data_IF_503275066274
#
_entry.id   IF_503275066274
#
_cell.length_a   1.000
_cell.length_b   1.000
_cell.length_c   1.000
_cell.angle_alpha   90.00
_cell.angle_beta   90.00
_cell.angle_gamma   90.00
#
_symmetry.space_group_name_H-M   'P 1'
#
loop_
_entity.id
_entity.type
_entity.pdbx_description
1 polymer ?
#
# COMPACT_ATOMS: atom_id res chain seq x y z
N UNK A 1 9.17 -20.69 -8.41
CA UNK A 1 8.75 -20.56 -7.53
C UNK A 1 7.78 -19.22 -7.97
N UNK A 2 6.69 -19.28 -6.88
CA UNK A 2 5.91 -17.76 -7.33
C UNK A 2 6.51 -16.04 -6.73
N UNK A 3 6.45 -15.50 -7.70
CA UNK A 3 6.73 -13.84 -7.06
C UNK A 3 5.50 -13.53 -6.13
N UNK A 4 5.57 -13.30 -5.00
CA UNK A 4 4.71 -12.84 -4.20
C UNK A 4 4.55 -11.49 -3.57
N UNK A 5 5.14 -10.57 -3.51
CA UNK A 5 5.42 -8.93 -3.51
C UNK A 5 6.50 -8.79 -3.27
N UNK A 6 7.15 -7.33 -2.59
CA UNK A 6 8.09 -6.62 -2.33
C UNK A 6 7.94 -5.89 -1.31
N UNK A 7 9.22 -5.60 -0.87
CA UNK A 7 9.34 -4.66 0.42
C UNK A 7 10.46 -3.30 0.34
N UNK A 8 9.82 -2.67 1.24
CA UNK A 8 10.33 -1.08 0.71
C UNK A 8 10.25 -0.35 2.42
N UNK A 9 11.11 0.60 2.32
CA UNK A 9 10.72 1.52 3.87
C UNK A 9 9.37 1.84 4.22
N UNK A 10 8.52 1.95 3.09
CA UNK A 10 7.10 2.07 3.38
C UNK A 10 6.15 1.06 3.67
N UNK A 11 6.95 -0.39 3.12
CA UNK A 11 6.13 -1.57 3.39
C UNK A 11 7.17 -2.59 3.73
N UNK A 12 6.79 -2.77 4.62
CA UNK A 12 7.27 -3.56 6.04
C UNK A 12 7.14 -5.10 5.93
N UNK A 13 5.93 -5.56 5.29
CA UNK A 13 5.11 -6.80 5.38
C UNK A 13 4.76 -7.34 3.72
N UNK A 14 4.88 -8.33 3.33
CA UNK A 14 4.28 -9.29 2.61
C UNK A 14 3.17 -10.22 2.40
N UNK A 15 1.73 -10.14 2.02
CA UNK A 15 0.75 -11.16 2.58
C UNK A 15 1.40 -12.50 1.58
N UNK A 16 1.29 -13.64 2.72
CA UNK A 16 1.56 -14.87 1.93
C UNK A 16 0.26 -15.77 1.15
N UNK A 17 -0.78 -15.63 2.37
CA UNK A 17 -1.77 -16.21 2.22
C UNK A 17 -2.34 -15.53 1.34
N UNK A 18 -3.50 -15.91 0.16
CA UNK A 18 -3.75 -17.36 -0.27
C UNK A 18 -2.69 -18.08 -1.03
N UNK A 19 -1.94 -17.76 -1.14
CA UNK A 19 -0.66 -18.26 -2.34
C UNK A 19 0.79 -19.49 -1.85
N UNK A 20 0.49 -19.57 -0.55
CA UNK A 20 1.45 -20.75 -0.33
C UNK A 20 0.17 -21.72 0.46
N UNK A 21 -1.00 -21.67 0.38
CA UNK A 21 -1.66 -22.70 1.19
C UNK A 21 -1.43 -23.10 2.32
N UNK A 22 -1.25 -24.45 2.84
CA UNK A 22 -1.09 -24.64 4.45
C UNK A 22 0.41 -25.49 4.36
N UNK A 23 1.98 -25.60 3.57
CA UNK A 23 2.33 -26.43 3.77
C UNK A 23 3.18 -26.44 4.99
N UNK A 24 4.11 -27.43 5.30
CA UNK A 24 4.76 -27.94 6.40
C UNK A 24 6.20 -26.98 6.44
N UNK A 25 6.56 -27.11 5.64
CA UNK A 25 7.65 -26.33 5.14
C UNK A 25 7.78 -24.42 3.94
N UNK A 26 7.94 -23.49 4.57
CA UNK A 26 8.09 -22.53 3.15
C UNK A 26 9.56 -22.39 3.04
N UNK A 27 10.07 -22.19 1.61
CA UNK A 27 11.03 -21.37 1.54
C UNK A 27 10.87 -20.55 0.51
N UNK A 28 11.37 -19.22 0.84
CA UNK A 28 11.86 -17.88 0.83
C UNK A 28 12.77 -17.75 0.03
N UNK A 29 13.02 -17.04 -1.15
CA UNK A 29 14.14 -16.23 -1.75
C UNK A 29 13.64 -14.76 -1.63
N UNK A 30 14.57 -13.75 -1.28
CA UNK A 30 13.98 -13.00 -1.30
C UNK A 30 15.72 -11.83 -2.23
N UNK A 31 15.38 -11.22 -2.96
CA UNK A 31 16.23 -10.23 -3.87
C UNK A 31 16.73 -9.00 -3.07
N UNK A 32 17.38 -8.48 -2.33
CA UNK A 32 17.95 -7.10 -1.99
C UNK A 32 18.50 -6.55 -2.76
N UNK A 33 18.73 -5.46 -3.06
CA UNK A 33 19.12 -4.48 -3.53
C UNK A 33 19.75 -3.18 -3.09
N UNK A 34 20.94 -2.77 -2.93
CA UNK A 34 21.52 -1.39 -2.19
C UNK A 34 21.38 0.06 -3.38
N UNK A 35 20.91 1.18 -2.64
CA UNK A 35 21.21 2.13 -3.36
C UNK A 35 22.81 2.36 -4.16
N UNK A 36 23.00 1.92 -5.21
CA UNK A 36 24.51 2.25 -5.32
C UNK A 36 25.41 3.83 -5.68
N UNK A 37 24.76 4.51 -5.18
CA UNK A 37 25.25 6.14 -5.60
C UNK A 37 25.04 6.66 -3.71
N UNK A 38 26.38 6.39 -2.81
CA UNK A 38 26.18 7.40 -1.41
C UNK A 38 26.30 9.37 -1.89
N UNK A 39 26.68 9.22 -2.69
CA UNK A 39 27.49 10.82 -2.92
C UNK A 39 27.09 11.64 -3.81
N UNK A 40 25.28 11.33 -3.66
CA UNK A 40 24.26 12.42 -4.55
C UNK A 40 24.30 13.75 -4.01
N UNK A 41 24.65 14.33 -3.96
CA UNK A 41 25.16 15.97 -3.28
C UNK A 41 23.56 17.08 -3.24
N UNK A 42 22.45 16.43 -4.14
CA UNK A 42 21.16 17.31 -4.77
C UNK A 42 20.39 16.43 -4.07
N UNK A 43 20.53 15.59 -3.06
CA UNK A 43 19.10 14.86 -2.16
C UNK A 43 19.91 14.72 -0.99
N UNK A 44 19.52 15.58 -0.10
CA UNK A 44 19.73 15.87 1.72
C UNK A 44 19.48 14.65 2.05
N UNK A 45 18.36 13.62 1.89
CA UNK A 45 17.53 12.76 2.26
C UNK A 45 18.69 11.57 2.43
N UNK A 46 19.43 11.54 1.04
CA UNK A 46 20.61 10.57 0.83
C UNK A 46 21.61 10.94 1.47
N UNK A 47 22.19 12.03 1.94
CA UNK A 47 23.16 12.01 2.68
C UNK A 47 22.71 11.37 4.27
N UNK A 48 21.11 12.04 4.80
CA UNK A 48 21.01 10.69 6.00
C UNK A 48 21.68 8.96 6.48
N UNK A 49 22.17 9.14 4.62
CA UNK A 49 21.74 7.67 4.57
C UNK A 49 23.19 7.48 4.77
N UNK A 50 24.46 7.96 4.60
CA UNK A 50 25.57 8.02 4.34
C UNK A 50 26.17 7.59 5.49
N UNK A 51 26.79 6.39 5.79
CA UNK A 51 27.26 5.33 6.51
C UNK A 51 26.49 4.59 7.22
N UNK A 52 24.88 4.37 6.81
CA UNK A 52 24.13 3.44 7.60
C UNK A 52 24.40 2.01 6.99
N UNK A 53 25.26 0.94 7.43
CA UNK A 53 24.99 -0.15 6.80
C UNK A 53 23.78 -0.98 6.67
N UNK A 54 23.05 -1.09 5.51
CA UNK A 54 22.07 -2.12 5.63
C UNK A 54 22.21 -3.42 6.28
N UNK A 55 21.40 -3.49 7.59
CA UNK A 55 21.56 -4.38 8.24
C UNK A 55 20.04 -5.47 8.21
N UNK A 56 20.52 -6.53 8.14
CA UNK A 56 18.92 -7.34 7.73
C UNK A 56 19.08 -7.65 9.73
N UNK A 57 17.58 -7.16 9.78
CA UNK A 57 17.12 -7.24 11.28
C UNK A 57 16.32 -8.91 11.65
N UNK A 58 15.80 -9.01 10.73
CA UNK A 58 15.22 -10.17 10.67
C UNK A 58 13.86 -10.26 9.74
N UNK A 59 13.71 -11.73 9.94
CA UNK A 59 12.31 -11.66 8.73
C UNK A 59 11.63 -12.91 10.08
N UNK A 60 9.75 -12.43 10.03
CA UNK A 60 8.98 -12.46 10.77
C UNK A 60 7.35 -13.52 10.24
N UNK A 61 7.32 -14.64 10.04
CA UNK A 61 6.16 -14.80 10.21
C UNK A 61 5.05 -14.65 10.95
N UNK A 62 4.03 -13.42 10.77
CA UNK A 62 2.98 -13.28 10.99
C UNK A 62 1.41 -13.24 10.63
N UNK A 63 0.86 -12.99 11.95
CA UNK A 63 -0.50 -13.38 11.15
C UNK A 63 -1.25 -12.16 11.60
N UNK A 64 -2.13 -11.52 10.73
CA UNK A 64 -2.72 -10.38 11.28
C UNK A 64 -4.18 -10.61 11.53
N UNK A 65 -4.75 -10.14 12.98
CA UNK A 65 -5.76 -9.59 12.94
C UNK A 65 -6.52 -8.57 11.91
N UNK A 66 -7.12 -9.18 11.38
CA UNK A 66 -8.24 -8.33 10.30
C UNK A 66 -9.17 -7.37 11.19
N UNK A 67 -9.76 -7.76 11.66
CA UNK A 67 -10.28 -6.85 12.66
C UNK A 67 -10.08 -5.67 12.91
N UNK A 68 -8.57 -6.13 13.42
CA UNK A 68 -8.00 -4.48 14.59
C UNK A 68 -7.40 -4.02 13.48
N UNK A 69 -7.27 -4.31 12.60
CA UNK A 69 -5.64 -3.90 11.17
C UNK A 69 -7.74 -2.69 10.55
N UNK A 70 -8.22 -3.05 10.05
CA UNK A 70 -9.35 -2.74 9.77
C UNK A 70 -10.15 -1.49 10.61
N UNK A 71 -10.16 -1.34 12.43
CA UNK A 71 -10.79 -0.54 12.77
C UNK A 71 -9.55 0.11 13.20
N UNK A 72 -8.30 0.26 13.22
CA UNK A 72 -7.06 0.82 12.92
C UNK A 72 -7.54 2.14 11.96
N UNK A 73 -7.23 1.29 10.74
CA UNK A 73 -7.76 2.67 9.70
C UNK A 73 -8.92 3.26 9.99
N UNK A 74 -9.77 2.74 10.22
CA UNK A 74 -11.17 3.60 10.33
C UNK A 74 -10.82 4.36 11.91
N UNK A 75 -9.91 4.24 13.10
CA UNK A 75 -9.70 5.03 13.89
C UNK A 75 -8.70 6.00 13.32
N UNK A 76 -7.47 5.93 12.30
CA UNK A 76 -6.31 7.11 11.65
C UNK A 76 -7.11 7.72 10.83
N UNK A 77 -8.35 7.40 10.14
CA UNK A 77 -9.33 8.37 9.23
C UNK A 77 -10.04 9.55 9.87
N UNK A 78 -10.99 8.77 11.32
CA UNK A 78 -11.41 9.93 11.91
C UNK A 78 -10.99 10.69 12.65
N UNK A 79 -9.38 10.09 12.86
CA UNK A 79 -8.76 11.16 14.29
C UNK A 79 -8.11 12.31 13.14
N UNK A 80 -8.16 12.27 11.69
CA UNK A 80 -7.70 12.87 10.76
C UNK A 80 -8.82 13.97 10.52
N UNK A 81 -10.32 13.39 10.49
CA UNK A 81 -11.23 14.08 9.97
C UNK A 81 -11.44 15.34 11.48
N UNK A 82 -11.67 14.32 13.01
CA UNK A 82 -11.63 15.51 14.10
C UNK A 82 -10.45 16.70 14.26
N UNK A 83 -9.46 16.84 13.62
CA UNK A 83 -8.50 17.19 13.57
C UNK A 83 -8.35 18.27 12.49
N UNK A 84 -9.00 18.11 11.14
CA UNK A 84 -9.05 19.22 10.03
C UNK A 84 -10.07 20.10 9.97
N UNK A 85 -9.64 20.97 9.71
CA UNK A 85 -10.34 22.59 9.53
C UNK A 85 -11.32 22.09 8.08
N UNK A 86 -10.76 21.22 7.24
CA UNK A 86 -12.00 21.73 6.60
C UNK A 86 -13.32 20.51 6.99
N UNK A 87 -13.38 20.34 7.41
CA UNK A 87 -14.77 19.93 8.51
C UNK A 87 -15.39 20.82 8.97
N UNK A 88 -16.57 20.99 9.30
CA UNK A 88 -17.43 21.71 10.56
C UNK A 88 -17.36 21.76 11.90
N UNK A 89 -16.78 22.38 13.44
CA UNK A 89 -16.57 21.62 14.40
C UNK A 89 -17.66 21.20 14.73
N UNK A 90 -18.76 21.05 14.66
CA UNK A 90 -19.95 20.18 15.27
C UNK A 90 -19.65 18.93 14.75
N UNK A 91 -19.49 18.74 13.40
CA UNK A 91 -18.87 17.48 12.84
C UNK A 91 -17.58 16.93 13.76
N UNK A 92 -16.67 17.53 13.62
CA UNK A 92 -15.42 17.61 14.24
C UNK A 92 -15.47 16.60 15.41
N UNK A 93 -16.31 17.97 16.64
CA UNK A 93 -16.87 17.24 17.95
C UNK A 93 -17.44 16.01 18.10
N UNK A 94 -18.56 15.60 17.03
CA UNK A 94 -19.38 14.70 17.21
C UNK A 94 -18.15 13.18 17.03
N UNK A 95 -17.27 13.09 15.74
CA UNK A 95 -16.59 12.45 15.48
C UNK A 95 -15.56 12.15 16.75
N UNK A 96 -14.94 13.00 17.29
CA UNK A 96 -14.21 12.88 18.55
C UNK A 96 -14.47 12.29 19.88
N UNK A 97 -15.96 12.58 20.17
CA UNK A 97 -17.11 11.81 21.25
C UNK A 97 -16.76 10.15 20.62
N UNK A 98 -17.37 10.19 19.58
CA UNK A 98 -18.29 8.78 19.37
C UNK A 98 -17.05 7.75 18.81
N UNK A 99 -16.22 8.84 18.48
CA UNK A 99 -14.55 7.55 18.65
C UNK A 99 -13.86 7.17 19.89
N UNK A 100 -14.32 8.42 20.79
CA UNK A 100 -13.87 8.03 22.36
C UNK A 100 -14.83 6.67 22.53
N UNK A 101 -16.13 7.07 22.58
CA UNK A 101 -17.08 5.74 23.09
C UNK A 101 -16.82 4.56 22.39
N UNK A 102 -16.30 4.72 21.26
CA UNK A 102 -16.17 3.39 20.33
C UNK A 102 -14.80 2.31 21.26
N UNK A 103 -13.57 3.93 21.24
CA UNK A 103 -12.63 2.89 22.00
C UNK A 103 -12.54 2.59 23.55
N UNK A 104 -13.45 3.19 24.23
CA UNK A 104 -14.35 2.64 25.29
C UNK A 104 -14.62 1.43 25.71
N UNK A 105 -14.81 0.53 24.41
CA UNK A 105 -15.84 -0.58 24.60
C UNK A 105 -14.42 -1.95 23.94
N UNK A 106 -13.23 -1.32 24.46
CA UNK A 106 -12.09 -1.77 23.85
C UNK A 106 -11.10 -2.06 25.52
N UNK A 107 -11.43 -3.06 25.56
CA UNK A 107 -10.51 -3.92 27.11
C UNK A 107 -8.47 -4.18 26.41
N UNK A 108 -7.81 -3.18 27.27
CA UNK A 108 -6.42 -3.20 26.60
C UNK A 108 -6.03 -3.78 27.94
N UNK A 109 -6.18 -4.28 28.98
CA UNK A 109 -6.13 -4.94 30.26
C UNK A 109 -6.11 -6.50 30.38
N UNK A 110 -5.83 -6.95 29.50
CA UNK A 110 -5.55 -8.39 28.84
C UNK A 110 -4.30 -8.91 28.87
N UNK A 111 -4.19 -10.20 29.12
CA UNK A 111 -2.74 -10.61 29.20
C UNK A 111 -2.44 -11.63 27.81
N UNK A 112 -3.40 -11.25 26.89
CA UNK A 112 -3.19 -11.49 25.37
C UNK A 112 -3.03 -10.40 24.32
N UNK A 113 -4.87 -10.96 24.13
CA UNK A 113 -5.46 -9.82 22.99
C UNK A 113 -6.41 -8.69 23.55
N UNK A 114 -6.39 -7.52 22.99
CA UNK A 114 -7.62 -6.72 23.08
C UNK A 114 -8.88 -7.36 22.94
N UNK A 115 -10.10 -7.03 23.99
CA UNK A 115 -11.05 -7.51 23.84
C UNK A 115 -12.04 -6.35 23.37
N UNK A 116 -13.41 -6.44 22.95
CA UNK A 116 -14.09 -5.79 22.29
C UNK A 116 -14.41 -4.85 21.35
N UNK A 117 -13.07 -5.73 20.59
CA UNK A 117 -12.41 -5.02 19.12
C UNK A 117 -13.55 -5.38 18.30
N UNK A 118 -14.42 -6.12 17.71
CA UNK A 118 -15.78 -6.10 17.16
C UNK A 118 -16.49 -5.30 17.71
N UNK A 119 -16.89 -4.87 19.11
CA UNK A 119 -18.16 -4.43 19.29
C UNK A 119 -17.86 -2.89 19.22
N UNK A 120 -16.45 -2.56 19.27
CA UNK A 120 -15.69 -1.31 19.06
C UNK A 120 -16.10 -0.77 17.62
N UNK A 121 -15.70 -1.66 16.65
CA UNK A 121 -15.90 -1.84 15.01
C UNK A 121 -17.33 -1.84 14.30
N UNK A 122 -18.27 -2.69 15.05
CA UNK A 122 -19.44 -1.88 15.06
C UNK A 122 -20.12 -0.90 15.42
N UNK A 123 -19.85 0.05 16.14
CA UNK A 123 -20.45 1.08 16.86
C UNK A 123 -19.82 1.92 15.62
N UNK A 124 -18.25 1.76 15.44
CA UNK A 124 -17.64 3.28 14.40
C UNK A 124 -18.48 3.26 13.17
N UNK A 125 -18.61 1.76 12.85
CA UNK A 125 -19.93 1.59 11.38
C UNK A 125 -21.44 2.33 11.88
N UNK A 126 -21.87 1.75 12.77
CA UNK A 126 -23.04 2.07 13.13
C UNK A 126 -23.74 3.36 13.44
N UNK A 127 -22.88 4.07 14.16
CA UNK A 127 -23.11 5.28 14.84
C UNK A 127 -22.25 6.69 13.72
N UNK A 128 -21.19 6.49 13.90
CA UNK A 128 -20.49 7.35 12.63
C UNK A 128 -20.04 7.40 11.57
N UNK A 129 -20.14 6.20 10.91
CA UNK A 129 -20.51 5.73 9.58
C UNK A 129 -21.87 5.95 8.69
N UNK A 130 -22.46 5.66 9.34
CA UNK A 130 -23.95 5.45 8.63
C UNK A 130 -25.09 6.91 9.54
N UNK A 131 -24.02 7.33 10.16
CA UNK A 131 -24.77 8.79 10.65
C UNK A 131 -25.59 10.24 9.49
N UNK A 132 -26.18 10.03 8.79
CA UNK A 132 -26.66 10.54 7.79
C UNK A 132 -26.82 11.95 8.11
N UNK A 133 -26.84 12.59 9.37
CA UNK A 133 -26.89 14.16 9.09
C UNK A 133 -25.70 14.66 8.53
N UNK A 134 -24.55 14.06 8.65
CA UNK A 134 -22.96 14.45 7.98
C UNK A 134 -22.84 13.79 6.93
N UNK A 135 -23.92 13.24 6.48
CA UNK A 135 -23.43 13.02 4.59
C UNK A 135 -22.86 13.46 3.84
N UNK A 136 -21.91 13.72 3.25
CA UNK A 136 -21.16 14.25 1.95
C UNK A 136 -22.02 14.05 0.71
N UNK A 137 -22.36 15.35 0.03
CA UNK A 137 -22.43 15.21 -1.43
C UNK A 137 -21.60 14.93 -2.34
N UNK A 138 -21.97 14.27 -3.78
CA UNK A 138 -20.78 14.44 -4.57
C UNK A 138 -20.28 12.76 -4.54
N UNK A 139 -19.63 11.88 -5.81
CA UNK A 139 -19.40 10.92 -6.15
C UNK A 139 -17.67 11.41 -6.54
N UNK A 140 -17.27 10.08 -5.77
CA UNK A 140 -15.46 10.62 -5.73
C UNK A 140 -14.77 9.30 -6.42
N UNK A 141 -14.35 9.08 -7.66
CA UNK A 141 -13.61 8.27 -8.44
C UNK A 141 -12.44 8.39 -8.06
N UNK A 142 -11.62 7.28 -7.12
CA UNK A 142 -10.36 6.92 -7.21
C UNK A 142 -9.80 5.78 -8.20
N UNK A 143 -8.33 6.67 -8.92
CA UNK A 143 -7.98 5.96 -9.32
C UNK A 143 -6.42 5.88 -8.70
N UNK A 144 -5.58 4.41 -8.67
CA UNK A 144 -4.45 4.68 -8.30
C UNK A 144 -3.42 4.61 -9.55
N UNK A 145 -1.84 5.63 -9.50
CA UNK A 145 -1.45 5.60 -10.30
C UNK A 145 0.26 5.37 -9.64
N UNK A 146 0.79 5.25 -9.96
CA UNK A 146 2.54 5.17 -9.37
C UNK A 146 3.70 5.81 -10.54
N UNK A 147 4.00 6.99 -10.39
CA UNK A 147 5.51 7.13 -11.38
C UNK A 147 6.42 6.76 -11.09
N UNK A 148 7.13 6.14 -12.04
CA UNK A 148 8.44 5.48 -12.04
C UNK A 148 9.38 6.12 -13.00
N UNK A 149 10.42 6.98 -12.08
CA UNK A 149 11.56 7.45 -12.78
C UNK A 149 12.20 5.87 -13.41
N UNK A 150 12.53 6.24 -14.57
CA UNK A 150 14.01 5.11 -15.29
C UNK A 150 14.86 5.78 -15.22
N UNK A 151 15.84 5.06 -14.52
CA UNK A 151 17.43 5.46 -14.21
C UNK A 151 17.47 7.33 -13.98
N UNK A 152 16.65 7.59 -13.08
CA UNK A 152 17.27 8.71 -12.38
C UNK A 152 17.82 8.89 -11.74
N UNK A 153 17.77 8.48 -9.93
CA UNK A 153 18.81 8.26 -8.91
C UNK A 153 19.41 6.96 -8.60
N UNK A 154 19.14 6.15 -9.82
CA UNK A 154 19.16 4.95 -9.55
C UNK A 154 19.39 4.15 -11.33
N UNK A 155 20.09 3.16 -11.20
CA UNK A 155 20.06 2.75 -12.38
C UNK A 155 19.13 2.10 -13.00
N UNK A 156 18.82 1.91 -14.24
CA UNK A 156 17.75 0.74 -14.89
C UNK A 156 17.77 -0.51 -14.79
N UNK A 157 18.70 -1.25 -14.38
CA UNK A 157 18.25 -2.50 -13.55
C UNK A 157 17.04 -2.06 -12.02
N UNK A 158 17.70 -1.22 -11.39
CA UNK A 158 17.24 -0.72 -10.27
C UNK A 158 15.71 -0.77 -10.88
N UNK A 159 15.29 0.33 -11.63
CA UNK A 159 14.07 0.59 -12.14
C UNK A 159 13.19 -0.95 -12.69
N UNK A 160 13.94 -1.76 -12.99
CA UNK A 160 13.38 -2.72 -13.82
C UNK A 160 12.77 -3.66 -12.05
N UNK A 161 13.58 -3.71 -10.87
CA UNK A 161 13.00 -4.29 -10.03
C UNK A 161 12.23 -3.67 -9.26
N UNK A 162 11.79 -2.16 -9.36
CA UNK A 162 11.12 -1.56 -8.71
C UNK A 162 9.84 -1.63 -9.39
N UNK A 163 9.60 -1.68 -10.86
CA UNK A 163 8.24 -1.79 -11.19
C UNK A 163 8.33 -3.13 -10.91
N UNK A 164 8.86 -4.44 -11.07
CA UNK A 164 8.32 -5.31 -10.37
C UNK A 164 7.87 -5.63 -9.44
N UNK A 165 8.35 -4.83 -8.13
CA UNK A 165 7.87 -4.70 -6.75
C UNK A 165 6.46 -3.59 -7.08
N UNK A 166 6.42 -2.84 -7.93
CA UNK A 166 5.32 -1.88 -7.92
C UNK A 166 3.87 -2.50 -8.51
N UNK A 167 4.40 -3.19 -9.15
CA UNK A 167 3.61 -4.52 -10.48
C UNK A 167 2.54 -5.07 -8.91
N UNK A 168 3.63 -5.60 -8.53
CA UNK A 168 3.11 -7.28 -8.20
C UNK A 168 2.05 -6.59 -6.38
N UNK A 169 2.17 -5.44 -6.08
CA UNK A 169 1.67 -4.86 -4.78
C UNK A 169 0.41 -4.39 -5.32
N UNK A 170 0.12 -4.00 -6.49
CA UNK A 170 -0.83 -3.54 -7.29
C UNK A 170 -2.02 -4.64 -7.94
N UNK A 171 -1.07 -5.93 -7.94
CA UNK A 171 -1.78 -7.48 -8.11
C UNK A 171 -2.38 -7.59 -7.02
N UNK A 172 -1.56 -7.42 -5.87
CA UNK A 172 -1.83 -7.90 -4.71
C UNK A 172 -2.87 -6.99 -4.03
N UNK A 173 -2.91 -5.75 -3.92
CA UNK A 173 -4.31 -4.79 -3.68
C UNK A 173 -5.34 -5.22 -4.73
N UNK A 174 -5.25 -5.99 -5.77
CA UNK A 174 -6.59 -6.09 -6.99
C UNK A 174 -7.11 -7.56 -6.07
N UNK A 175 -6.22 -8.13 -5.82
CA UNK A 175 -6.66 -9.85 -5.05
C UNK A 175 -7.48 -9.63 -4.01
N UNK A 176 -7.01 -8.62 -3.30
CA UNK A 176 -7.88 -8.48 -1.98
C UNK A 176 -9.22 -7.53 -2.10
N UNK A 177 -9.07 -6.18 -2.72
CA UNK A 177 -9.89 -5.55 -2.97
C UNK A 177 -10.31 -5.27 -4.20
N UNK A 178 -11.67 -6.21 -4.36
CA UNK A 178 -12.37 -6.03 -6.10
C UNK A 178 -12.49 -4.81 -6.30
N UNK A 179 -13.07 -4.03 -5.99
CA UNK A 179 -13.39 -2.42 -6.83
C UNK A 179 -12.08 -1.68 -6.74
N UNK A 180 -10.60 -2.52 -6.56
CA UNK A 180 -9.47 -1.70 -6.61
C UNK A 180 -9.08 -1.48 -8.61
N UNK A 181 -8.59 -0.10 -8.62
CA UNK A 181 -8.62 0.09 -9.97
C UNK A 181 -7.45 0.57 -9.87
N UNK A 182 -6.07 0.34 -10.82
CA UNK A 182 -4.92 0.84 -11.26
C UNK A 182 -4.48 1.28 -12.51
N UNK A 183 -4.56 2.68 -12.53
CA UNK A 183 -3.66 2.93 -14.02
C UNK A 183 -1.56 3.01 -13.98
N UNK A 184 -1.39 2.49 -14.71
CA UNK A 184 0.20 3.01 -15.28
C UNK A 184 0.72 3.47 -16.97
N UNK A 185 1.48 4.35 -16.55
CA UNK A 185 1.85 5.04 -17.84
C UNK A 185 3.48 4.15 -18.55
N UNK A 186 4.23 4.37 -19.71
CA UNK A 186 5.37 4.02 -19.36
C UNK A 186 4.99 2.16 -20.46
N UNK A 187 5.23 2.63 -21.67
CA UNK A 187 5.59 1.16 -22.31
C UNK A 187 6.70 0.28 -21.94
N UNK A 188 8.11 0.92 -21.36
CA UNK A 188 9.45 0.23 -21.00
C UNK A 188 8.87 -0.39 -20.00
N UNK A 189 8.00 -0.11 -18.75
CA UNK A 189 7.67 -1.49 -17.65
C UNK A 189 7.07 -2.21 -18.01
N UNK A 190 5.86 -2.02 -19.03
CA UNK A 190 5.41 -3.75 -19.67
C UNK A 190 6.60 -4.24 -20.77
N UNK A 191 7.04 -3.63 -21.43
CA UNK A 191 8.38 -4.60 -21.73
C UNK A 191 9.16 -5.27 -20.55
N UNK A 192 9.95 -4.38 -19.79
CA UNK A 192 10.76 -5.10 -18.84
C UNK A 192 10.10 -6.10 -17.76
N UNK A 193 8.59 -6.31 -17.72
CA UNK A 193 8.00 -7.17 -17.08
C UNK A 193 7.92 -8.20 -17.91
N UNK A 194 7.57 -8.28 -19.52
CA UNK A 194 7.44 -9.26 -20.11
C UNK A 194 8.93 -9.99 -20.55
N UNK A 195 10.10 -9.30 -20.29
CA UNK A 195 11.46 -9.59 -21.09
C UNK A 195 12.16 -10.53 -19.14
N UNK A 196 11.82 -10.03 -18.28
CA UNK A 196 12.61 -10.52 -17.12
C UNK A 196 11.40 -11.28 -16.24
N UNK A 197 9.99 -10.81 -16.02
CA UNK A 197 9.35 -11.41 -15.48
C UNK A 197 8.21 -12.05 -16.63
N UNK A 198 8.34 -13.10 -17.22
CA UNK A 198 6.98 -13.18 -17.86
C UNK A 198 5.39 -13.49 -17.35
N UNK A 199 5.56 -14.46 -15.70
CA UNK A 199 4.88 -15.04 -15.47
C UNK A 199 4.01 -13.77 -14.65
N UNK A 200 4.96 -12.71 -14.15
CA UNK A 200 4.06 -11.34 -14.02
C UNK A 200 3.61 -10.45 -15.31
N UNK A 201 3.97 -10.70 -15.98
CA UNK A 201 3.06 -9.94 -17.41
C UNK A 201 1.99 -10.90 -17.50
N UNK A 202 1.85 -12.24 -17.51
CA UNK A 202 0.68 -12.62 -17.88
C UNK A 202 -0.43 -12.53 -16.86
N UNK A 203 -0.27 -12.40 -15.67
CA UNK A 203 -1.04 -12.10 -14.32
C UNK A 203 -1.54 -10.85 -14.43
N UNK A 204 -1.00 -9.67 -14.73
CA UNK A 204 -0.88 -8.74 -14.85
C UNK A 204 -1.94 -8.42 -16.53
N UNK A 205 -1.82 -9.11 -17.35
CA UNK A 205 -3.08 -9.25 -18.42
C UNK A 205 -3.94 -9.72 -18.49
N UNK A 206 -4.14 -10.52 -17.61
CA UNK A 206 -5.62 -10.94 -17.02
C UNK A 206 -6.24 -9.44 -16.18
N UNK A 207 -5.31 -8.73 -15.35
CA UNK A 207 -6.26 -7.45 -14.83
C UNK A 207 -6.74 -6.81 -15.88
N UNK A 208 -5.73 -5.95 -16.70
CA UNK A 208 -5.82 -5.59 -18.01
C UNK A 208 -7.47 -6.34 -18.67
N UNK A 209 -7.84 -7.22 -19.14
CA UNK A 209 -8.44 -8.30 -19.59
C UNK A 209 -10.28 -8.12 -18.43
N UNK A 210 -9.83 -7.36 -17.33
CA UNK A 210 -10.80 -7.56 -15.97
C UNK A 210 -11.18 -6.37 -15.86
N UNK A 211 -10.71 -5.50 -16.93
CA UNK A 211 -11.32 -3.94 -16.74
C UNK A 211 -10.62 -3.21 -15.22
N UNK A 212 -9.78 -3.89 -14.22
CA UNK A 212 -9.13 -3.12 -13.63
C UNK A 212 -7.32 -2.84 -13.18
N UNK A 213 -7.17 -3.06 -14.53
CA UNK A 213 -5.55 -2.44 -14.77
C UNK A 213 -5.58 -1.90 -15.81
N UNK A 214 -5.56 -0.59 -16.21
CA UNK A 214 -5.48 0.03 -17.58
C UNK A 214 -3.87 0.45 -18.01
N UNK A 215 -3.75 0.72 -18.68
CA UNK A 215 -2.20 0.43 -19.53
C UNK A 215 -2.67 1.68 -20.58
N UNK A 216 -2.42 3.01 -19.84
CA UNK A 216 -2.64 4.02 -20.03
C UNK A 216 -1.35 4.86 -20.52
N UNK A 217 -1.11 5.98 -21.96
CA UNK A 217 -0.15 6.54 -22.15
C UNK A 217 0.44 5.71 -23.19
N UNK A 218 1.28 7.05 -24.11
CA UNK A 218 1.71 7.04 -25.42
C UNK A 218 2.96 7.15 -25.97
N UNK A 219 3.53 7.37 -23.98
CA UNK A 219 5.12 7.68 -24.21
C UNK A 219 5.95 6.31 -23.84
N UNK A 220 7.26 6.17 -24.33
CA UNK A 220 8.08 5.50 -23.93
C UNK A 220 8.65 5.27 -22.26
N UNK A 221 8.70 6.01 -22.04
CA UNK A 221 9.20 6.23 -20.54
C UNK A 221 8.64 7.95 -19.92
N UNK A 222 7.88 8.13 -18.83
CA UNK A 222 7.24 9.09 -18.41
C UNK A 222 7.79 10.42 -18.28
N UNK A 223 7.19 11.41 -19.42
CA UNK A 223 8.02 12.62 -19.37
C UNK A 223 8.01 13.39 -18.22
N UNK A 224 9.05 14.39 -17.76
CA UNK A 224 8.58 15.10 -16.77
C UNK A 224 8.45 16.15 -17.35
N UNK A 225 7.96 17.47 -16.29
CA UNK A 225 7.32 18.63 -17.26
C UNK A 225 8.74 19.45 -17.91
N UNK A 226 9.66 19.34 -18.07
CA UNK A 226 10.30 19.79 -18.19
C UNK A 226 10.77 19.22 -20.09
N UNK A 227 10.11 18.09 -20.41
CA UNK A 227 10.47 17.65 -21.23
C UNK A 227 9.05 17.99 -22.57
N UNK A 228 9.25 18.60 -23.58
CA UNK A 228 8.55 19.73 -24.51
C UNK A 228 7.40 18.23 -25.73
#
# INVERSE_FOLDING_TARGET
GKFVGGIDPNRDRVLLTPYIGTPDKIKFEMQGYNRSKPDDERNPESLAVRGCRQIFNGAYLVTIDRDVQSLVYDIETLLDIAKSELFNEDYRKFVNTELNNALNLIDFDTDSRPTGIKEAKKYVNDVIFANRDYKGSGDVALVAHSHLDIAYYWRRIHAVQKNLRTVLIQLRLMDRYPEFKYTHTQAYTYESLKQYYPEVFEELKKRVKEGRFEPVGAMYIEPDCNIP
#
